data_IF_359891062398
#
_entry.id   IF_359891062398
#
_cell.length_a   1.000
_cell.length_b   1.000
_cell.length_c   1.000
_cell.angle_alpha   90.00
_cell.angle_beta   90.00
_cell.angle_gamma   90.00
#
_symmetry.space_group_name_H-M   'P 1'
#
loop_
_entity.id
_entity.type
_entity.pdbx_description
1 polymer ?
#
# COMPACT_ATOMS: atom_id res chain seq x y z
N UNK A 1 58.11 30.73 -21.95
CA UNK A 1 56.75 31.75 -21.31
C UNK A 1 55.92 30.06 -20.82
N UNK A 2 55.31 30.30 -19.67
CA UNK A 2 54.94 29.23 -19.20
C UNK A 2 53.71 29.75 -18.03
N UNK A 3 52.58 29.77 -18.54
CA UNK A 3 51.41 30.65 -17.48
C UNK A 3 51.37 29.47 -16.87
N UNK A 4 50.70 28.80 -15.77
CA UNK A 4 50.28 27.65 -14.88
C UNK A 4 49.42 27.93 -14.30
N UNK A 5 47.50 27.85 -14.98
CA UNK A 5 46.78 28.27 -14.88
C UNK A 5 46.14 27.51 -13.17
N UNK A 6 46.31 27.84 -12.24
CA UNK A 6 45.61 27.29 -10.84
C UNK A 6 44.15 27.03 -11.26
N UNK A 7 43.60 25.97 -11.67
CA UNK A 7 42.01 25.62 -11.24
C UNK A 7 41.74 25.60 -10.45
N UNK A 8 40.98 26.40 -9.47
CA UNK A 8 40.29 26.33 -7.86
C UNK A 8 39.14 25.74 -8.30
N UNK A 9 39.13 24.37 -7.93
CA UNK A 9 38.37 23.19 -7.71
C UNK A 9 37.40 23.74 -6.36
N UNK A 10 36.04 24.41 -7.07
CA UNK A 10 35.15 24.35 -6.19
C UNK A 10 33.58 23.47 -5.83
N UNK A 11 33.94 22.89 -4.92
CA UNK A 11 32.71 21.63 -4.89
C UNK A 11 31.78 22.03 -4.68
N UNK A 12 30.80 21.91 -5.84
CA UNK A 12 29.75 22.27 -5.75
C UNK A 12 28.75 21.12 -4.26
N UNK A 13 28.62 21.59 -3.40
CA UNK A 13 27.69 20.31 -2.35
C UNK A 13 26.83 20.31 -3.31
N UNK A 14 26.47 19.18 -3.94
CA UNK A 14 24.90 18.43 -3.69
C UNK A 14 24.25 18.31 -2.59
N UNK A 15 23.57 19.60 -2.27
CA UNK A 15 22.81 19.57 -0.77
C UNK A 15 21.98 17.97 -0.90
N UNK A 16 22.28 16.96 -0.48
CA UNK A 16 21.05 15.89 -0.18
C UNK A 16 20.27 16.03 0.60
N UNK A 17 18.99 16.26 0.24
CA UNK A 17 17.94 16.39 0.50
C UNK A 17 17.24 15.56 1.67
N UNK A 18 17.88 15.55 3.00
CA UNK A 18 17.97 14.76 4.04
C UNK A 18 16.44 14.31 4.42
N UNK A 19 15.92 13.01 4.62
CA UNK A 19 14.73 12.81 4.99
C UNK A 19 14.22 12.80 6.12
N UNK A 20 13.26 13.56 6.84
CA UNK A 20 12.54 14.22 7.69
C UNK A 20 12.61 13.26 8.57
N UNK A 21 12.95 12.54 9.41
CA UNK A 21 13.43 11.73 10.33
C UNK A 21 11.88 12.70 11.47
N UNK A 22 10.57 11.65 11.07
CA UNK A 22 9.55 11.94 12.07
C UNK A 22 8.73 11.08 12.69
N UNK A 23 9.68 10.41 13.65
CA UNK A 23 9.48 8.94 14.30
C UNK A 23 10.16 9.24 15.63
N UNK A 24 9.43 8.51 17.24
CA UNK A 24 10.17 8.64 18.06
C UNK A 24 10.60 7.51 18.27
N UNK A 25 9.72 6.46 17.92
CA UNK A 25 9.72 4.86 18.03
C UNK A 25 10.92 4.46 17.64
N UNK A 26 12.06 3.97 18.29
CA UNK A 26 13.05 3.32 17.63
C UNK A 26 13.27 1.63 16.79
N UNK A 27 11.93 0.57 17.33
CA UNK A 27 11.64 -0.36 16.60
C UNK A 27 10.19 -0.47 16.32
N UNK A 28 10.20 -1.53 15.69
CA UNK A 28 8.48 -2.07 15.57
C UNK A 28 8.58 -3.19 15.70
N UNK A 29 9.16 -3.67 16.64
CA UNK A 29 9.16 -5.31 17.38
C UNK A 29 8.54 -6.11 16.70
N UNK A 30 8.70 -6.25 15.28
CA UNK A 30 8.08 -7.53 14.18
C UNK A 30 9.93 -7.52 13.34
N UNK A 31 10.33 -8.54 13.33
CA UNK A 31 11.68 -9.43 12.73
C UNK A 31 11.13 -8.99 11.22
N UNK A 32 12.27 -7.78 10.58
CA UNK A 32 11.73 -8.13 9.54
C UNK A 32 11.64 -6.84 8.92
N UNK A 33 10.63 -6.13 9.95
CA UNK A 33 9.66 -4.83 9.60
C UNK A 33 10.57 -3.46 10.17
N UNK A 34 11.03 -3.27 8.92
CA UNK A 34 12.10 -1.65 9.15
C UNK A 34 10.78 -0.70 9.54
N UNK A 35 10.96 0.32 10.88
CA UNK A 35 11.01 1.72 10.85
C UNK A 35 10.92 2.49 9.37
N UNK A 36 9.69 3.00 9.03
CA UNK A 36 9.73 4.23 8.03
C UNK A 36 10.02 5.99 8.97
N UNK A 37 10.96 6.38 8.51
CA UNK A 37 10.77 7.30 8.73
C UNK A 37 9.94 8.92 8.85
N UNK A 38 9.12 8.83 7.76
CA UNK A 38 8.09 9.74 7.49
C UNK A 38 6.92 8.83 6.97
N UNK A 39 5.56 8.07 7.34
CA UNK A 39 5.03 6.52 6.87
C UNK A 39 3.96 7.75 6.24
N UNK A 40 2.98 8.77 6.90
CA UNK A 40 2.11 9.38 6.57
C UNK A 40 1.96 9.77 5.02
N UNK A 41 3.04 10.34 4.44
CA UNK A 41 2.98 11.01 3.48
C UNK A 41 3.18 9.81 2.33
N UNK A 42 3.81 8.95 2.87
CA UNK A 42 4.26 7.86 1.95
C UNK A 42 2.78 7.26 1.23
N UNK A 43 2.56 6.89 2.47
CA UNK A 43 0.55 6.75 2.41
C UNK A 43 -0.24 7.31 1.64
N UNK A 44 -0.09 8.78 1.76
CA UNK A 44 -0.73 9.29 0.81
C UNK A 44 -0.45 9.23 -0.70
N UNK A 45 0.88 9.47 -0.60
CA UNK A 45 1.04 9.06 -2.06
C UNK A 45 1.03 7.80 -3.11
N UNK A 46 1.19 6.63 -1.85
CA UNK A 46 0.88 5.70 -2.48
C UNK A 46 -0.66 5.38 -2.46
N UNK A 47 -1.70 5.73 -1.85
CA UNK A 47 -3.21 5.61 -2.37
C UNK A 47 -3.66 6.56 -3.31
N UNK A 48 -3.50 7.55 -3.38
CA UNK A 48 -3.53 8.29 -4.61
C UNK A 48 -3.27 7.72 -6.26
N UNK A 49 -1.69 7.14 -6.09
CA UNK A 49 -1.04 6.22 -7.14
C UNK A 49 -1.79 5.50 -7.57
N UNK A 50 -2.51 4.41 -6.51
CA UNK A 50 -3.38 3.64 -6.20
C UNK A 50 -4.59 3.45 -6.94
N UNK A 51 -5.42 4.78 -6.53
CA UNK A 51 -6.48 5.39 -7.06
C UNK A 51 -6.06 5.47 -8.21
N UNK A 52 -5.04 6.10 -8.87
CA UNK A 52 -4.38 6.66 -10.54
C UNK A 52 -4.82 5.55 -11.42
N UNK A 53 -4.19 4.44 -10.99
CA UNK A 53 -3.85 3.25 -11.77
C UNK A 53 -5.43 2.09 -11.91
N UNK A 54 -6.22 1.93 -10.49
CA UNK A 54 -7.61 1.46 -10.87
C UNK A 54 -8.30 1.96 -11.75
N UNK A 55 -7.92 3.44 -12.44
CA UNK A 55 -8.71 3.59 -13.42
C UNK A 55 -8.87 2.91 -14.56
N UNK A 56 -8.09 2.40 -14.90
CA UNK A 56 -6.88 1.76 -15.95
C UNK A 56 -8.42 0.89 -16.04
N UNK A 57 -9.35 0.28 -14.88
CA UNK A 57 -9.69 -1.19 -14.84
C UNK A 57 -11.42 -0.71 -15.03
N UNK A 58 -12.75 -1.80 -15.95
CA UNK A 58 -13.71 -1.40 -16.31
C UNK A 58 -14.37 -0.81 -14.77
N UNK A 59 -15.35 -0.11 -14.87
CA UNK A 59 -15.94 0.82 -13.64
C UNK A 59 -17.05 -0.36 -12.94
N UNK A 60 -17.20 -1.46 -14.50
CA UNK A 60 -18.19 -2.55 -14.20
C UNK A 60 -16.99 -3.85 -12.66
N UNK A 61 -16.21 -3.51 -13.13
CA UNK A 61 -15.54 -4.70 -11.80
C UNK A 61 -15.79 -4.55 -10.73
N UNK A 62 -15.88 -5.90 -10.14
CA UNK A 62 -16.20 -5.83 -8.28
C UNK A 62 -14.88 -5.32 -8.05
N UNK A 63 -13.64 -5.78 -7.97
CA UNK A 63 -12.80 -5.94 -7.55
C UNK A 63 -11.93 -3.88 -7.77
N UNK A 64 -12.66 -3.43 -8.83
CA UNK A 64 -12.48 -1.82 -9.03
C UNK A 64 -12.75 -1.21 -7.59
N UNK A 65 -14.63 -1.46 -7.79
CA UNK A 65 -15.25 -1.28 -6.88
C UNK A 65 -14.86 -1.26 -5.10
N UNK A 66 -14.60 -2.36 -4.90
CA UNK A 66 -13.86 -2.97 -3.66
C UNK A 66 -13.06 -1.80 -3.26
N UNK A 67 -11.59 -1.84 -3.89
CA UNK A 67 -10.25 -1.66 -3.41
C UNK A 67 -10.62 -0.06 -3.80
N UNK A 68 -11.36 0.66 -4.56
CA UNK A 68 -11.36 2.20 -4.83
C UNK A 68 -12.41 2.66 -3.44
N UNK A 69 -13.44 1.74 -2.74
CA UNK A 69 -13.90 2.15 -1.46
C UNK A 69 -12.80 2.04 -0.26
N UNK A 70 -11.99 0.97 -0.02
CA UNK A 70 -10.98 0.64 0.75
C UNK A 70 -10.18 1.75 0.51
N UNK A 71 -9.59 1.73 -0.74
CA UNK A 71 -8.44 3.22 -0.50
C UNK A 71 -8.81 4.47 -0.34
N UNK A 72 -10.41 4.83 -0.57
CA UNK A 72 -10.61 5.91 -0.67
C UNK A 72 -10.89 6.23 0.87
N UNK A 73 -11.30 5.12 1.39
CA UNK A 73 -11.80 5.51 3.08
C UNK A 73 -10.35 5.35 3.76
N UNK A 74 -9.46 4.74 3.89
CA UNK A 74 -7.96 4.81 4.23
C UNK A 74 -7.27 5.94 4.01
N UNK A 75 -7.69 6.36 2.37
CA UNK A 75 -7.19 7.75 1.65
C UNK A 75 -7.16 9.21 3.05
N UNK A 76 -8.82 8.95 2.91
CA UNK A 76 -8.77 10.45 4.09
C UNK A 76 -9.01 9.87 5.74
N UNK A 77 -9.01 8.71 5.91
CA UNK A 77 -8.10 8.88 7.23
C UNK A 77 -6.39 9.37 7.76
N UNK A 78 -6.14 9.06 6.45
CA UNK A 78 -4.47 9.62 6.39
C UNK A 78 -4.20 11.12 6.44
N UNK A 79 -5.07 11.87 5.44
CA UNK A 79 -5.54 13.11 5.15
C UNK A 79 -6.05 13.53 6.68
N UNK A 80 -7.17 13.41 7.75
CA UNK A 80 -7.40 14.20 8.56
C UNK A 80 -6.46 13.94 9.42
N UNK A 81 -5.53 13.28 10.06
CA UNK A 81 -4.77 12.83 10.76
C UNK A 81 -3.51 14.13 9.90
N UNK A 82 -3.29 14.47 8.74
CA UNK A 82 -2.39 15.38 8.63
C UNK A 82 -2.40 16.55 8.71
N UNK A 83 -2.63 17.35 10.05
CA UNK A 83 -2.40 18.69 9.83
C UNK A 83 -1.02 18.98 10.16
N UNK A 84 -1.28 20.39 9.67
CA UNK A 84 -0.10 21.66 9.96
C UNK A 84 0.87 20.81 11.61
N UNK A 85 -0.17 20.87 12.65
CA UNK A 85 0.12 20.04 13.69
C UNK A 85 1.07 18.94 13.68
N UNK A 86 0.62 18.19 13.49
CA UNK A 86 1.56 16.83 13.12
C UNK A 86 2.23 16.68 12.07
N UNK A 87 3.10 17.70 11.27
CA UNK A 87 4.17 18.05 10.66
C UNK A 87 5.30 18.56 11.54
N UNK A 88 4.96 19.46 12.66
CA UNK A 88 6.00 20.25 13.09
C UNK A 88 7.22 19.25 13.90
N UNK A 89 6.77 18.28 14.54
CA UNK A 89 8.07 17.79 15.07
C UNK A 89 7.52 16.34 15.16
N UNK A 90 8.51 15.08 15.58
CA UNK A 90 7.91 13.62 16.07
C UNK A 90 6.89 13.19 16.65
N UNK A 91 6.70 13.90 17.95
CA UNK A 91 6.13 13.49 19.18
C UNK A 91 4.65 13.96 18.36
N UNK A 92 4.33 14.75 17.98
CA UNK A 92 2.70 15.30 17.46
C UNK A 92 2.71 14.58 15.99
N UNK A 93 3.27 13.88 15.33
CA UNK A 93 3.89 13.00 14.13
C UNK A 93 3.31 11.69 14.66
N UNK A 94 3.78 10.93 15.87
CA UNK A 94 3.65 9.92 16.21
C UNK A 94 2.27 9.52 16.89
N UNK A 95 1.41 10.80 17.20
CA UNK A 95 0.52 11.09 17.81
C UNK A 95 -0.78 11.05 16.64
N UNK A 96 -0.17 11.32 15.85
CA UNK A 96 -1.25 11.29 14.35
C UNK A 96 -1.04 9.96 13.88
N UNK A 97 -0.16 9.05 13.78
CA UNK A 97 0.38 8.15 13.49
C UNK A 97 -0.26 6.65 14.12
N UNK A 98 -0.56 7.18 15.71
CA UNK A 98 -1.48 6.30 16.70
C UNK A 98 -2.97 6.69 16.47
N UNK A 99 -3.29 7.98 15.81
CA UNK A 99 -4.84 7.94 15.62
C UNK A 99 -4.93 7.21 14.07
N UNK A 100 -4.32 7.34 12.97
CA UNK A 100 -4.40 6.34 11.96
C UNK A 100 -4.47 4.88 12.45
N UNK A 101 -3.21 4.58 12.89
CA UNK A 101 -3.90 3.16 13.50
C UNK A 101 -4.78 2.54 14.04
N UNK A 102 -5.53 3.41 14.84
CA UNK A 102 -6.77 3.15 16.04
C UNK A 102 -7.81 3.16 14.85
N UNK A 103 -7.81 4.27 14.03
CA UNK A 103 -8.85 4.36 13.15
C UNK A 103 -8.88 3.08 11.87
N UNK A 104 -8.22 3.21 11.38
CA UNK A 104 -7.95 1.81 10.48
C UNK A 104 -7.95 0.41 10.98
N UNK A 105 -7.30 0.07 12.71
CA UNK A 105 -7.41 -1.65 13.23
C UNK A 105 -6.56 -2.45 12.36
N UNK A 106 -5.71 -1.83 11.28
CA UNK A 106 -5.37 -3.28 10.62
C UNK A 106 -3.75 -3.42 10.49
N UNK A 107 -3.59 -3.60 11.96
CA UNK A 107 -1.82 -3.42 12.48
C UNK A 107 -0.84 -2.25 12.64
N UNK A 108 0.10 -2.71 12.57
CA UNK A 108 1.45 -1.41 12.81
C UNK A 108 0.98 -0.36 11.37
N UNK A 109 2.09 0.86 11.84
CA UNK A 109 1.83 1.80 10.80
C UNK A 109 2.69 1.39 9.11
N UNK A 110 3.71 0.88 9.97
CA UNK A 110 4.72 -0.14 8.80
C UNK A 110 4.18 -1.37 8.05
N UNK A 111 3.03 -1.93 8.73
CA UNK A 111 2.34 -3.25 7.62
C UNK A 111 1.35 -3.09 7.02
N UNK A 112 0.85 -1.24 7.14
CA UNK A 112 -0.26 -0.67 6.61
C UNK A 112 0.38 -0.47 5.62
N UNK A 113 1.50 0.29 5.61
CA UNK A 113 2.40 0.52 4.28
C UNK A 113 2.81 -0.73 3.19
N UNK A 114 3.67 -1.28 3.75
CA UNK A 114 3.17 -3.44 3.56
C UNK A 114 1.88 -3.33 2.48
N UNK A 115 0.73 -3.54 3.00
CA UNK A 115 -0.19 -3.95 2.87
C UNK A 115 -0.83 -2.80 1.18
N UNK A 116 0.17 -1.35 1.41
CA UNK A 116 -0.65 -0.58 0.76
C UNK A 116 0.60 -0.53 -0.68
N UNK A 117 1.49 -1.34 -0.71
CA UNK A 117 2.73 -1.39 -1.70
C UNK A 117 2.00 -2.62 -2.16
N UNK A 118 1.72 -3.75 -1.60
CA UNK A 118 1.22 -5.18 -2.01
C UNK A 118 0.06 -4.69 -2.98
N UNK A 119 -1.27 -4.00 -2.39
CA UNK A 119 -2.46 -3.74 -3.28
C UNK A 119 -2.19 -2.74 -4.86
N UNK A 120 -1.14 -1.78 -4.78
CA UNK A 120 -0.49 -1.06 -5.56
C UNK A 120 0.09 -2.34 -6.61
N UNK A 121 0.98 -3.38 -6.34
CA UNK A 121 1.53 -4.16 -7.38
C UNK A 121 0.43 -5.04 -7.45
N UNK A 122 -0.79 -5.86 -6.86
CA UNK A 122 -1.61 -6.59 -7.04
C UNK A 122 -2.53 -6.03 -7.85
N UNK A 123 -3.09 -4.82 -8.05
CA UNK A 123 -3.71 -4.09 -8.71
C UNK A 123 -2.96 -3.73 -10.63
N UNK A 124 -2.07 -3.54 -10.19
CA UNK A 124 -0.69 -3.43 -11.52
C UNK A 124 -1.04 -5.18 -12.21
N UNK A 125 -1.02 -6.35 -11.68
CA UNK A 125 -1.17 -7.49 -11.94
C UNK A 125 -2.51 -7.34 -12.54
N UNK A 126 -3.61 -7.52 -11.85
CA UNK A 126 -5.03 -7.33 -12.29
C UNK A 126 -5.31 -6.68 -13.32
N UNK A 127 -4.64 -5.34 -14.32
CA UNK A 127 -4.75 -4.80 -15.39
C UNK A 127 -4.58 -6.31 -16.35
N UNK A 128 -3.38 -6.93 -15.92
CA UNK A 128 -2.90 -7.67 -17.08
C UNK A 128 -3.87 -9.84 -17.08
N UNK A 129 -4.24 -9.92 -15.53
CA UNK A 129 -5.09 -10.90 -15.64
C UNK A 129 -6.63 -10.95 -16.20
N UNK A 130 -7.13 -9.44 -15.81
CA UNK A 130 -8.40 -9.18 -16.36
C UNK A 130 -9.25 -10.19 -15.89
N UNK A 131 -9.29 -10.58 -14.36
CA UNK A 131 -10.35 -11.44 -13.65
C UNK A 131 -11.85 -10.83 -14.20
N UNK A 132 -12.39 -9.72 -14.32
CA UNK A 132 -13.52 -8.99 -14.33
C UNK A 132 -14.42 -9.72 -15.72
N UNK A 133 -13.30 -10.58 -17.00
CA UNK A 133 -13.79 -11.34 -18.04
C UNK A 133 -14.83 -12.42 -17.53
N UNK A 134 -15.27 -13.08 -18.30
CA UNK A 134 -15.83 -14.54 -18.28
C UNK A 134 -15.10 -15.21 -17.72
N UNK A 135 -15.64 -16.61 -16.98
CA UNK A 135 -14.74 -17.88 -17.31
C UNK A 135 -14.20 -18.37 -18.08
N UNK A 136 -12.60 -18.31 -18.53
CA UNK A 136 -12.16 -18.70 -19.53
C UNK A 136 -12.30 -20.77 -20.00
N UNK A 137 -12.67 -21.37 -19.00
CA UNK A 137 -12.70 -22.69 -18.55
C UNK A 137 -14.03 -22.77 -17.62
N UNK A 138 -15.13 -23.15 -18.44
CA UNK A 138 -16.42 -23.48 -17.31
C UNK A 138 -15.91 -25.22 -17.43
N UNK A 139 -16.41 -25.44 -15.48
CA UNK A 139 -16.08 -26.74 -14.90
C UNK A 139 -16.98 -27.93 -15.62
N UNK A 140 -15.84 -29.30 -16.13
CA UNK A 140 -16.74 -30.12 -16.29
C UNK A 140 -18.20 -30.85 -15.51
N UNK A 141 -18.74 -31.46 -15.81
CA UNK A 141 -20.03 -32.18 -15.08
C UNK A 141 -19.31 -32.86 -14.36
N UNK A 142 -19.77 -33.12 -12.92
CA UNK A 142 -19.29 -33.70 -11.93
C UNK A 142 -18.35 -33.07 -11.19
N UNK A 143 -17.16 -32.31 -11.20
CA UNK A 143 -15.76 -31.99 -10.95
C UNK A 143 -16.14 -31.42 -9.33
N UNK A 144 -17.16 -30.42 -9.12
CA UNK A 144 -17.24 -30.17 -8.24
C UNK A 144 -18.08 -30.73 -7.01
N UNK A 145 -18.98 -32.27 -7.68
CA UNK A 145 -19.75 -32.96 -6.93
C UNK A 145 -18.93 -33.64 -5.71
N UNK A 146 -19.00 -32.97 -4.19
CA UNK A 146 -18.51 -33.87 -3.56
C UNK A 146 -18.76 -35.27 -2.77
N UNK A 147 -18.24 -35.84 -2.16
CA UNK A 147 -18.49 -36.69 -1.82
C UNK A 147 -20.33 -36.86 -0.46
N UNK A 148 -21.07 -37.55 -1.05
CA UNK A 148 -22.40 -37.78 -0.78
C UNK A 148 -22.27 -39.42 -0.12
N UNK A 149 -22.56 -39.28 1.57
CA UNK A 149 -22.29 -40.37 2.11
C UNK A 149 -23.91 -41.66 1.46
N UNK A 150 -24.83 -40.82 1.22
CA UNK A 150 -26.37 -41.63 1.05
C UNK A 150 -25.96 -41.89 -0.40
N UNK A 151 -25.18 -41.47 -1.33
CA UNK A 151 -24.99 -42.21 -2.63
C UNK A 151 -23.82 -43.36 -2.30
N UNK A 152 -22.56 -42.59 -1.62
CA UNK A 152 -21.76 -44.19 -1.08
C UNK A 152 -22.30 -45.18 -0.29
N UNK A 153 -23.76 -44.69 -0.12
CA UNK A 153 -24.29 -46.50 0.99
C UNK A 153 -25.38 -46.86 0.02
N UNK A 154 -25.43 -46.23 -1.75
CA UNK A 154 -26.18 -46.80 -2.11
C UNK A 154 -27.51 -46.93 -2.01
N UNK A 155 -27.96 -45.41 -1.12
CA UNK A 155 -29.50 -45.31 -1.16
C UNK A 155 -29.50 -44.02 -1.83
N UNK A 156 -28.70 -43.54 -3.21
CA UNK A 156 -29.18 -42.67 -4.02
C UNK A 156 -29.51 -43.21 -5.47
N UNK A 157 -31.21 -42.46 -5.47
CA UNK A 157 -31.84 -42.89 -6.69
C UNK A 157 -31.42 -43.71 -7.77
#
# INVERSE_FOLDING_TARGET
MFATRVARYVPSAIRANATKFMRTKMSTDVAGLEIHPDPLPELESLYTKTLGVLKALPSSSVFRQSSEAVTEQRLSVVREAMTENSRRNAYASEAAIDNVVKQLDSGLIEEILDQAHDEHHLVTKMIEWKPYESLQVPAPPGQWKGFSMKEAAGEGH
#
